data_IF_358995552655
#
_entry.id   IF_358995552655
#
_cell.length_a   1.000
_cell.length_b   1.000
_cell.length_c   1.000
_cell.angle_alpha   90.00
_cell.angle_beta   90.00
_cell.angle_gamma   90.00
#
_symmetry.space_group_name_H-M   'P 1'
#
loop_
_entity.id
_entity.type
_entity.pdbx_description
1 polymer ?
#
# COMPACT_ATOMS: atom_id res chain seq x y z
N UNK A 1 -7.86 20.73 -35.36
CA UNK A 1 -8.58 19.91 -36.91
C UNK A 1 -7.81 18.59 -36.52
N UNK A 2 -6.53 18.45 -36.73
CA UNK A 2 -5.78 16.91 -37.18
C UNK A 2 -5.75 16.20 -35.71
N UNK A 3 -4.75 17.50 -34.94
CA UNK A 3 -4.59 17.25 -33.29
C UNK A 3 -5.82 16.94 -32.47
N UNK A 4 -6.87 17.14 -32.58
CA UNK A 4 -8.21 16.92 -31.89
C UNK A 4 -8.83 15.70 -32.07
N UNK A 5 -8.75 15.09 -33.97
CA UNK A 5 -8.66 14.26 -34.61
C UNK A 5 -8.23 13.02 -33.74
N UNK A 6 -6.84 13.14 -33.58
CA UNK A 6 -5.86 12.36 -33.16
C UNK A 6 -6.35 12.00 -31.46
N UNK A 7 -6.73 13.04 -30.57
CA UNK A 7 -6.85 12.90 -29.86
C UNK A 7 -8.26 12.06 -29.10
N UNK A 8 -9.70 12.50 -29.91
CA UNK A 8 -10.43 11.94 -29.79
C UNK A 8 -10.10 10.24 -30.09
N UNK A 9 -9.60 9.89 -31.37
CA UNK A 9 -8.84 8.34 -31.31
C UNK A 9 -8.49 8.00 -30.05
N UNK A 10 -7.54 8.48 -29.65
CA UNK A 10 -6.61 8.13 -28.39
C UNK A 10 -7.09 8.00 -26.94
N UNK A 11 -8.63 8.76 -27.28
CA UNK A 11 -9.67 8.46 -26.22
C UNK A 11 -10.38 7.51 -26.21
N UNK A 12 -11.37 7.58 -27.27
CA UNK A 12 -12.01 6.21 -27.50
C UNK A 12 -10.96 4.85 -27.37
N UNK A 13 -9.82 4.67 -28.29
CA UNK A 13 -9.03 3.46 -27.66
C UNK A 13 -8.76 3.37 -26.47
N UNK A 14 -8.70 4.35 -25.60
CA UNK A 14 -8.03 3.93 -24.02
C UNK A 14 -9.51 3.91 -23.59
N UNK A 15 -10.26 4.54 -23.57
CA UNK A 15 -11.91 3.72 -23.13
C UNK A 15 -12.26 2.62 -23.46
N UNK A 16 -11.79 2.23 -24.79
CA UNK A 16 -12.18 0.53 -25.13
C UNK A 16 -11.51 -0.56 -24.11
N UNK A 17 -10.43 0.17 -23.97
CA UNK A 17 -9.32 -0.61 -23.09
C UNK A 17 -9.37 -0.32 -21.76
N UNK A 18 -10.32 0.54 -21.09
CA UNK A 18 -10.71 0.40 -19.68
C UNK A 18 -11.96 -0.42 -19.63
N UNK A 19 -12.78 -0.27 -20.73
CA UNK A 19 -13.95 -1.16 -20.58
C UNK A 19 -13.74 -2.65 -21.07
N UNK A 20 -13.13 -3.07 -21.63
CA UNK A 20 -12.27 -4.75 -21.78
C UNK A 20 -11.43 -5.28 -20.24
N UNK A 21 -10.70 -4.42 -20.05
CA UNK A 21 -10.27 -4.44 -18.65
C UNK A 21 -11.29 -4.67 -17.18
N UNK A 22 -12.36 -3.89 -17.16
CA UNK A 22 -12.98 -4.22 -16.07
C UNK A 22 -14.11 -5.28 -16.64
N UNK A 23 -14.59 -5.41 -17.81
CA UNK A 23 -14.98 -6.61 -18.35
C UNK A 23 -14.43 -8.15 -17.98
N UNK A 24 -13.11 -7.95 -18.29
CA UNK A 24 -12.74 -9.27 -18.11
C UNK A 24 -11.98 -9.98 -16.73
N UNK A 25 -12.03 -8.41 -15.63
CA UNK A 25 -11.87 -8.76 -14.78
C UNK A 25 -13.05 -9.07 -13.85
N UNK A 26 -14.00 -8.76 -14.08
CA UNK A 26 -15.27 -9.54 -13.66
C UNK A 26 -15.49 -10.53 -14.02
N UNK A 27 -15.18 -10.99 -15.24
CA UNK A 27 -15.63 -12.42 -15.70
C UNK A 27 -14.32 -13.27 -14.92
N UNK A 28 -13.17 -12.84 -14.98
CA UNK A 28 -12.48 -14.16 -14.65
C UNK A 28 -12.76 -14.35 -12.82
N UNK A 29 -13.25 -12.98 -12.23
CA UNK A 29 -13.39 -13.99 -10.66
C UNK A 29 -15.04 -13.88 -10.79
N UNK A 30 -15.51 -14.54 -11.44
CA UNK A 30 -16.83 -14.81 -12.14
C UNK A 30 -17.74 -14.20 -10.85
N UNK A 31 -17.44 -13.01 -10.95
CA UNK A 31 -18.52 -11.25 -10.28
C UNK A 31 -19.23 -10.70 -11.41
N UNK A 32 -20.34 -11.47 -11.69
CA UNK A 32 -21.20 -11.35 -12.27
C UNK A 32 -22.40 -10.21 -12.29
N UNK A 33 -23.23 -9.11 -12.62
CA UNK A 33 -24.70 -8.61 -13.15
C UNK A 33 -24.03 -6.98 -12.16
N UNK A 34 -22.55 -6.81 -12.15
CA UNK A 34 -21.64 -5.56 -11.54
C UNK A 34 -22.63 -4.08 -12.72
N UNK A 35 -22.68 -3.50 -12.43
CA UNK A 35 -23.46 -2.47 -12.95
C UNK A 35 -22.35 -1.42 -14.08
N UNK A 36 -22.47 -1.05 -15.17
CA UNK A 36 -21.89 -0.80 -16.16
C UNK A 36 -20.53 0.11 -15.48
N UNK A 37 -21.28 1.12 -15.02
CA UNK A 37 -19.96 2.38 -14.54
C UNK A 37 -18.94 1.60 -13.54
N UNK A 38 -19.73 1.16 -12.31
CA UNK A 38 -18.35 -0.24 -11.87
C UNK A 38 -17.52 -0.80 -12.29
N UNK A 39 -18.12 -1.58 -13.95
CA UNK A 39 -16.88 -2.07 -14.71
C UNK A 39 -16.25 -1.41 -15.18
N UNK A 40 -16.56 0.07 -15.29
CA UNK A 40 -15.93 0.81 -16.56
C UNK A 40 -14.62 1.44 -15.29
N UNK A 41 -15.28 1.87 -14.39
CA UNK A 41 -14.33 2.43 -12.97
C UNK A 41 -12.99 1.67 -12.84
N UNK A 42 -14.18 -0.07 -12.69
CA UNK A 42 -12.62 -1.22 -12.23
C UNK A 42 -11.79 -1.34 -12.97
N UNK A 43 -11.81 -1.05 -14.80
CA UNK A 43 -11.12 -0.95 -16.15
C UNK A 43 -9.93 0.04 -15.64
N UNK A 44 -10.69 1.34 -15.20
CA UNK A 44 -9.54 2.39 -14.82
C UNK A 44 -8.33 2.05 -14.11
N UNK A 45 -8.75 1.40 -13.04
CA UNK A 45 -7.83 0.47 -11.94
C UNK A 45 -6.53 -0.06 -12.44
N UNK A 46 -6.70 -0.27 -13.99
CA UNK A 46 -5.62 -0.99 -15.25
C UNK A 46 -4.12 -0.04 -15.50
N UNK A 47 -5.02 1.53 -15.19
CA UNK A 47 -3.88 2.27 -15.49
C UNK A 47 -3.23 3.18 -13.92
N UNK A 48 -3.91 2.20 -12.83
CA UNK A 48 -3.58 2.97 -11.71
C UNK A 48 -2.55 2.07 -10.71
N UNK A 49 -1.14 2.63 -10.47
CA UNK A 49 -0.35 1.56 -9.63
C UNK A 49 -0.29 2.54 -7.80
N UNK A 50 -0.42 1.36 -7.42
CA UNK A 50 -0.14 2.03 -5.57
C UNK A 50 0.92 1.34 -5.09
N UNK A 51 1.91 1.41 -4.44
CA UNK A 51 3.21 1.59 -4.09
C UNK A 51 4.22 0.21 -5.14
N UNK A 52 4.06 0.62 -6.26
CA UNK A 52 4.25 -0.13 -7.46
C UNK A 52 3.68 -1.40 -8.02
N UNK A 53 2.68 -2.11 -7.34
CA UNK A 53 1.33 -2.70 -7.54
C UNK A 53 0.46 -2.11 -8.42
N UNK A 54 0.70 -3.05 -9.84
CA UNK A 54 -0.58 -3.01 -10.33
C UNK A 54 -2.22 -3.03 -9.73
N UNK A 55 -3.35 -1.83 -9.55
CA UNK A 55 -4.37 -2.09 -8.69
C UNK A 55 -5.70 -2.84 -8.95
N UNK A 56 -5.21 -3.31 -10.40
CA UNK A 56 -6.09 -4.40 -10.86
C UNK A 56 -5.77 -5.37 -10.66
N UNK A 57 -5.01 -5.66 -11.51
CA UNK A 57 -3.78 -7.29 -10.17
C UNK A 57 -4.34 -7.24 -9.36
N UNK A 58 -4.14 -6.18 -8.23
CA UNK A 58 -4.03 -6.73 -6.75
C UNK A 58 -5.41 -6.79 -6.36
N UNK A 59 -6.70 -5.84 -7.18
CA UNK A 59 -7.92 -6.47 -6.77
C UNK A 59 -8.59 -8.02 -7.35
N UNK A 60 -7.97 -8.64 -8.10
CA UNK A 60 -8.24 -9.98 -8.91
C UNK A 60 -7.75 -10.31 -7.77
N UNK A 61 -6.47 -10.50 -7.42
CA UNK A 61 -5.42 -11.44 -6.01
C UNK A 61 -6.49 -11.29 -4.95
N UNK A 62 -6.82 -10.12 -4.45
CA UNK A 62 -7.97 -9.91 -3.46
C UNK A 62 -8.93 -10.80 -3.19
N UNK A 63 -9.53 -10.48 -4.42
CA UNK A 63 -11.14 -11.21 -4.75
C UNK A 63 -10.70 -12.55 -4.85
N UNK A 64 -9.56 -12.97 -5.45
CA UNK A 64 -9.75 -14.63 -5.45
C UNK A 64 -9.23 -15.39 -3.87
N UNK A 65 -8.26 -14.56 -2.91
CA UNK A 65 -7.93 -15.44 -1.67
C UNK A 65 -9.24 -14.65 -0.97
N UNK A 66 -9.80 -14.08 -1.10
CA UNK A 66 -10.65 -13.82 -0.31
C UNK A 66 -11.90 -14.63 -0.47
N UNK A 67 -11.68 -15.30 -1.63
CA UNK A 67 -13.17 -16.18 -1.84
C UNK A 67 -12.81 -17.57 -1.40
N UNK A 68 -10.96 -17.84 -1.02
CA UNK A 68 -10.59 -19.44 -1.04
C UNK A 68 -10.65 -19.01 0.19
N UNK A 69 -10.61 -18.35 0.90
CA UNK A 69 -11.03 -17.75 2.74
C UNK A 69 -12.22 -18.46 2.98
N UNK A 70 -13.12 -17.85 1.87
CA UNK A 70 -14.58 -17.80 2.32
C UNK A 70 -14.97 -19.28 2.14
N UNK A 71 -14.78 -19.71 1.03
CA UNK A 71 -14.59 -21.12 1.56
C UNK A 71 -14.07 -22.23 2.49
N UNK A 72 -12.89 -22.06 2.90
CA UNK A 72 -12.61 -22.81 3.63
C UNK A 72 -12.99 -22.64 5.55
N UNK A 73 -14.15 -21.25 5.18
CA UNK A 73 -14.64 -20.99 6.50
C UNK A 73 -16.20 -21.31 6.11
N UNK A 74 -16.78 -22.10 5.07
CA UNK A 74 -17.90 -22.41 4.98
C UNK A 74 -19.17 -21.30 4.52
N UNK A 75 -18.52 -19.88 4.00
CA UNK A 75 -19.04 -18.43 3.38
C UNK A 75 -18.97 -18.62 2.03
N UNK A 76 -20.10 -17.66 1.66
CA UNK A 76 -20.30 -17.68 -0.20
C UNK A 76 -18.97 -16.86 -0.96
N UNK A 77 -18.38 -18.18 -1.21
CA UNK A 77 -17.06 -17.19 -2.06
C UNK A 77 -17.26 -16.20 -2.85
N UNK A 78 -18.63 -16.21 -3.78
CA UNK A 78 -18.85 -15.14 -5.05
C UNK A 78 -18.70 -13.78 -4.00
N UNK A 79 -19.70 -14.07 -2.63
CA UNK A 79 -19.89 -12.79 -1.88
C UNK A 79 -17.82 -12.25 -2.05
N UNK A 80 -17.56 -12.75 -1.48
CA UNK A 80 -16.16 -12.66 -0.94
C UNK A 80 -15.04 -12.14 -2.13
N UNK A 81 -15.38 -13.07 -3.36
CA UNK A 81 -15.21 -12.35 -4.41
C UNK A 81 -15.00 -11.05 -4.72
N UNK A 82 -16.45 -11.03 -4.77
CA UNK A 82 -17.58 -9.44 -5.39
C UNK A 82 -16.79 -8.34 -4.34
N UNK A 83 -16.86 -8.16 -2.82
CA UNK A 83 -16.13 -7.54 -1.88
C UNK A 83 -14.72 -6.91 -2.23
N UNK A 84 -13.79 -8.27 -2.49
CA UNK A 84 -12.47 -7.97 -2.71
C UNK A 84 -12.04 -7.78 -4.06
N UNK A 85 -12.87 -8.00 -5.06
CA UNK A 85 -12.63 -7.51 -6.36
C UNK A 85 -13.06 -5.55 -6.29
N UNK A 86 -14.02 -5.40 -5.74
CA UNK A 86 -14.29 -3.86 -5.42
C UNK A 86 -13.13 -3.30 -4.07
N UNK A 87 -13.03 -3.50 -3.48
CA UNK A 87 -12.69 -3.37 -2.48
C UNK A 87 -11.63 -1.79 -2.41
N UNK A 88 -11.04 -1.66 -3.70
CA UNK A 88 -10.20 -0.64 -3.88
C UNK A 88 -10.22 0.14 -5.11
N UNK A 89 -11.99 -0.01 -5.46
CA UNK A 89 -12.08 0.60 -6.79
C UNK A 89 -12.38 2.22 -6.66
N UNK A 90 -12.11 2.96 -5.56
CA UNK A 90 -12.63 4.02 -5.19
C UNK A 90 -11.05 4.77 -5.86
N UNK A 91 -9.86 4.01 -5.67
CA UNK A 91 -8.63 4.22 -6.05
C UNK A 91 -8.52 4.86 -7.74
N UNK A 92 -9.42 4.47 -8.75
CA UNK A 92 -9.94 4.60 -9.62
C UNK A 92 -10.15 6.76 -10.35
N UNK A 93 -10.54 7.04 -8.58
CA UNK A 93 -10.88 8.55 -8.71
C UNK A 93 -10.55 9.41 -7.66
N UNK A 94 -9.58 8.66 -6.89
CA UNK A 94 -9.16 9.74 -5.35
C UNK A 94 -8.84 10.70 -5.94
N UNK A 95 -8.12 10.71 -6.86
CA UNK A 95 -7.37 12.01 -7.58
C UNK A 95 -8.53 13.04 -7.66
N UNK A 96 -9.60 12.84 -8.14
CA UNK A 96 -10.66 13.61 -8.26
C UNK A 96 -11.60 13.87 -7.44
N UNK A 97 -12.04 13.27 -6.09
CA UNK A 97 -12.69 13.30 -4.31
C UNK A 97 -11.47 13.35 -3.54
N UNK A 98 -12.33 14.30 -2.69
CA UNK A 98 -11.56 14.45 -1.38
C UNK A 98 -12.10 13.17 -0.53
N UNK A 99 -10.81 12.32 0.50
CA UNK A 99 -11.80 11.65 1.07
C UNK A 99 -10.58 10.07 0.68
N UNK A 100 -10.67 8.86 1.83
CA UNK A 100 -9.84 8.33 1.67
C UNK A 100 -10.72 6.89 0.40
N UNK A 101 -9.86 6.93 -0.26
CA UNK A 101 -10.36 6.05 -1.06
C UNK A 101 -10.94 4.71 -0.60
N UNK A 102 -11.22 4.09 0.49
CA UNK A 102 -12.47 3.13 1.01
C UNK A 102 -13.66 3.78 1.19
N UNK A 103 -13.61 4.89 1.46
CA UNK A 103 -15.15 5.78 1.51
C UNK A 103 -15.71 6.31 0.42
N UNK A 104 -14.69 6.19 -0.90
CA UNK A 104 -15.04 6.82 -1.89
C UNK A 104 -15.35 5.75 -2.55
N UNK A 105 -14.83 4.62 -2.32
CA UNK A 105 -15.10 3.08 -3.06
C UNK A 105 -16.56 3.45 -2.71
N UNK A 106 -16.64 2.69 -1.47
CA UNK A 106 -17.91 2.67 -0.84
C UNK A 106 -19.38 3.54 -1.20
N UNK A 107 -18.77 4.87 -1.09
CA UNK A 107 -20.18 5.72 -1.73
C UNK A 107 -20.48 5.29 -3.25
N UNK A 108 -19.53 5.14 -4.27
CA UNK A 108 -19.82 4.74 -5.62
C UNK A 108 -20.32 3.35 -5.55
N UNK A 109 -20.14 2.58 -4.92
CA UNK A 109 -20.57 1.31 -4.79
C UNK A 109 -21.61 0.86 -4.71
N UNK A 110 -22.38 2.04 -3.06
CA UNK A 110 -23.69 2.28 -2.68
C UNK A 110 -24.86 2.84 -3.77
N UNK A 111 -23.82 3.66 -4.57
CA UNK A 111 -24.79 4.26 -6.11
C UNK A 111 -25.02 3.77 -6.78
N UNK A 112 -24.47 2.91 -7.04
CA UNK A 112 -24.59 2.15 -8.08
C UNK A 112 -25.01 0.33 -7.64
N UNK A 113 -25.84 0.64 -6.63
CA UNK A 113 -26.37 -0.46 -6.15
C UNK A 113 -26.06 -2.06 -5.78
N UNK A 114 -24.67 -1.58 -5.13
CA UNK A 114 -24.48 -2.96 -4.60
C UNK A 114 -24.68 -3.27 -2.94
N UNK A 115 -24.85 -4.00 -2.78
CA UNK A 115 -25.68 -5.09 -1.59
C UNK A 115 -24.96 -4.15 -0.24
N UNK A 116 -25.81 -3.97 0.55
CA UNK A 116 -25.35 -3.01 2.18
C UNK A 116 -23.66 -3.59 2.45
N UNK A 117 -23.82 -5.27 2.64
CA UNK A 117 -22.63 -5.78 3.09
C UNK A 117 -21.46 -5.91 2.60
N UNK A 118 -21.91 -5.29 0.92
CA UNK A 118 -20.21 -5.27 0.13
C UNK A 118 -19.85 -3.99 0.20
N UNK A 119 -20.73 -2.57 0.70
CA UNK A 119 -20.17 -1.48 0.59
C UNK A 119 -19.68 -1.34 1.84
N UNK A 120 -20.21 -1.83 3.21
CA UNK A 120 -19.68 -2.54 3.87
C UNK A 120 -17.63 -2.65 4.38
N UNK A 121 -18.17 -3.97 3.44
CA UNK A 121 -16.14 -4.23 3.42
C UNK A 121 -15.56 -3.75 2.84
N UNK A 122 -15.77 -2.88 1.77
CA UNK A 122 -15.17 -1.86 0.86
C UNK A 122 -14.72 -0.41 1.77
N UNK A 123 -15.83 -0.44 2.38
CA UNK A 123 -15.28 1.40 3.59
C UNK A 123 -14.54 0.70 4.72
N UNK A 124 -14.53 -0.95 5.01
CA UNK A 124 -14.10 -1.31 6.53
C UNK A 124 -12.72 -1.36 6.13
N UNK A 125 -12.09 -2.37 5.02
CA UNK A 125 -11.10 -2.70 4.76
C UNK A 125 -9.21 -2.00 5.46
N UNK A 126 -9.32 -0.74 5.67
CA UNK A 126 -8.33 -0.03 6.40
C UNK A 126 -8.88 0.20 7.62
N UNK A 127 -9.90 0.24 8.31
CA UNK A 127 -10.28 0.29 9.72
C UNK A 127 -10.76 1.60 9.72
N UNK A 128 -11.09 2.06 9.09
CA UNK A 128 -11.71 3.57 8.54
C UNK A 128 -13.13 3.62 9.50
N UNK A 129 -13.85 2.26 8.95
CA UNK A 129 -15.15 1.73 9.74
C UNK A 129 -15.14 0.81 10.76
N UNK A 130 -15.14 0.59 11.74
CA UNK A 130 -14.86 -1.05 12.56
C UNK A 130 -15.94 -1.97 11.80
N UNK A 131 -15.09 -2.97 11.30
CA UNK A 131 -15.41 -4.60 11.00
C UNK A 131 -16.36 -5.18 12.05
N UNK A 132 -18.03 -5.18 11.09
CA UNK A 132 -18.75 -5.93 11.66
C UNK A 132 -19.45 -7.13 10.84
N UNK A 133 -18.51 -7.86 10.02
CA UNK A 133 -19.00 -8.99 9.78
C UNK A 133 -17.44 -9.63 9.12
N UNK A 134 -17.86 -11.00 9.01
CA UNK A 134 -16.36 -11.87 8.62
C UNK A 134 -16.02 -11.75 7.62
N UNK A 135 -17.02 -11.39 6.26
CA UNK A 135 -16.59 -10.51 5.12
C UNK A 135 -15.49 -9.73 4.98
N UNK A 136 -15.79 -8.80 6.26
CA UNK A 136 -14.78 -7.49 6.30
C UNK A 136 -13.55 -7.84 6.79
N UNK A 137 -13.56 -8.76 7.42
CA UNK A 137 -12.00 -9.74 7.86
C UNK A 137 -11.73 -10.45 7.21
N UNK A 138 -12.33 -10.67 6.19
CA UNK A 138 -11.75 -11.58 4.75
C UNK A 138 -11.04 -10.50 4.29
N UNK A 139 -11.99 -9.75 3.09
CA UNK A 139 -11.27 -8.85 2.53
C UNK A 139 -10.12 -7.65 2.87
N UNK A 140 -9.49 -7.52 4.37
CA UNK A 140 -8.83 -6.59 5.09
C UNK A 140 -7.60 -7.67 5.05
N UNK A 141 -7.28 -9.23 5.62
CA UNK A 141 -6.87 -10.87 5.46
C UNK A 141 -6.48 -10.51 4.14
N UNK A 142 -7.02 -10.62 3.12
CA UNK A 142 -6.84 -11.04 1.62
C UNK A 142 -6.23 -9.51 0.94
N UNK A 143 -6.17 -8.67 1.77
CA UNK A 143 -5.45 -7.11 0.86
C UNK A 143 -3.72 -7.35 1.27
N UNK A 144 -4.12 -7.85 2.65
CA UNK A 144 -2.61 -7.55 3.88
C UNK A 144 -1.65 -9.03 2.83
N UNK A 145 -2.30 -9.72 2.36
CA UNK A 145 -1.23 -11.28 2.35
C UNK A 145 -1.42 -10.92 0.79
N UNK A 146 -1.89 -9.98 -0.43
CA UNK A 146 -1.50 -9.87 -1.66
C UNK A 146 -0.36 -8.69 -1.57
N UNK A 147 -1.06 -7.93 -0.74
CA UNK A 147 0.25 -6.67 -0.48
C UNK A 147 1.24 -7.04 -0.02
N UNK A 148 1.72 -8.35 0.88
CA UNK A 148 2.58 -8.85 1.83
C UNK A 148 3.68 -9.69 0.65
N UNK A 149 3.26 -9.83 0.27
CA UNK A 149 3.59 -11.15 -0.55
C UNK A 149 4.78 -10.60 -1.29
N UNK A 150 6.15 -11.89 -1.67
CA UNK A 150 7.46 -10.98 -1.89
C UNK A 150 7.44 -10.98 -3.96
N UNK A 151 7.69 -9.46 -4.05
CA UNK A 151 7.77 -8.68 -5.38
C UNK A 151 6.41 -8.30 -5.27
N UNK A 152 5.04 -8.70 -4.95
CA UNK A 152 4.12 -7.31 -5.30
C UNK A 152 3.91 -6.15 -4.92
N UNK A 153 4.96 -5.21 -4.21
CA UNK A 153 5.29 -4.00 -4.41
C UNK A 153 6.57 -3.87 -4.68
N UNK A 154 6.96 -3.14 -5.86
CA UNK A 154 8.02 -2.84 -6.55
C UNK A 154 8.41 -1.19 -6.03
N UNK A 155 9.09 -1.03 -4.71
CA UNK A 155 9.01 0.20 -4.75
C UNK A 155 9.98 1.36 -6.07
N UNK A 156 9.43 2.22 -6.59
CA UNK A 156 10.47 3.26 -7.47
C UNK A 156 11.88 3.58 -7.00
N UNK A 157 12.79 3.84 -7.84
CA UNK A 157 13.97 4.75 -7.33
C UNK A 157 13.83 5.64 -6.51
N UNK A 158 12.78 6.65 -7.05
CA UNK A 158 12.40 7.86 -6.75
C UNK A 158 12.26 7.56 -4.56
N UNK A 159 11.17 6.66 -4.44
CA UNK A 159 10.52 6.15 -3.19
C UNK A 159 11.41 5.38 -2.77
N UNK A 160 12.28 4.75 -3.13
CA UNK A 160 13.80 4.22 -2.54
C UNK A 160 14.25 5.16 -1.48
N UNK A 161 15.04 6.06 -2.92
CA UNK A 161 15.72 7.43 -2.27
C UNK A 161 15.04 8.46 -1.51
N UNK A 162 13.74 8.80 -1.70
CA UNK A 162 13.18 9.27 -0.36
C UNK A 162 12.95 8.49 0.62
N UNK A 163 13.01 7.11 0.74
CA UNK A 163 12.85 6.33 1.78
C UNK A 163 14.09 6.28 3.09
N UNK A 164 15.31 6.34 2.26
CA UNK A 164 16.68 6.23 2.83
C UNK A 164 16.95 8.06 3.45
N UNK A 165 16.32 8.79 2.50
CA UNK A 165 17.18 9.98 2.64
C UNK A 165 15.83 10.34 4.14
N UNK A 166 14.46 10.09 4.30
CA UNK A 166 13.93 10.03 5.47
C UNK A 166 14.23 9.27 6.63
N UNK A 167 15.20 8.26 6.79
CA UNK A 167 15.49 7.20 7.56
C UNK A 167 16.88 7.97 7.89
N UNK A 168 17.80 8.66 7.25
CA UNK A 168 18.86 9.34 8.23
C UNK A 168 18.31 11.04 8.61
N UNK A 169 17.38 11.27 7.85
CA UNK A 169 16.90 12.77 8.71
C UNK A 169 16.38 12.56 10.07
N UNK A 170 15.51 10.83 9.97
CA UNK A 170 15.11 11.14 11.35
C UNK A 170 16.02 10.76 12.20
N UNK A 171 17.22 9.94 11.72
CA UNK A 171 18.28 10.14 12.95
C UNK A 171 18.85 10.37 13.15
N UNK A 172 19.19 11.53 12.72
CA UNK A 172 20.16 12.73 12.04
C UNK A 172 19.70 13.52 13.10
N UNK A 173 18.43 13.84 13.40
CA UNK A 173 17.74 14.79 14.22
C UNK A 173 17.63 14.71 15.62
N UNK A 174 17.87 13.72 16.24
CA UNK A 174 18.67 13.32 17.58
C UNK A 174 19.83 13.84 18.09
N UNK A 175 19.88 15.28 19.29
CA UNK A 175 21.09 15.44 19.87
C UNK A 175 22.53 14.33 19.77
N UNK A 176 23.24 14.55 19.96
CA UNK A 176 24.70 13.53 20.00
C UNK A 176 24.71 12.68 19.09
N UNK A 177 24.02 12.70 17.82
CA UNK A 177 24.14 11.57 16.53
C UNK A 177 25.39 12.65 15.82
N UNK A 178 26.49 12.13 15.06
CA UNK A 178 26.77 12.79 14.27
C UNK A 178 26.83 12.35 13.21
N UNK A 179 26.51 10.67 12.63
CA UNK A 179 26.15 10.71 11.29
C UNK A 179 25.52 9.63 11.07
N UNK A 180 24.60 9.63 10.35
CA UNK A 180 23.51 8.34 10.06
C UNK A 180 23.94 7.45 8.57
N UNK A 181 23.68 6.56 8.31
CA UNK A 181 24.01 5.39 7.39
C UNK A 181 22.82 4.41 7.03
N UNK A 182 22.30 4.54 6.30
CA UNK A 182 20.53 3.77 5.72
C UNK A 182 21.65 2.81 4.88
N UNK A 183 21.58 1.53 4.91
CA UNK A 183 22.47 0.22 4.37
C UNK A 183 21.51 -0.62 4.04
N UNK A 184 21.93 -1.79 3.47
CA UNK A 184 21.24 -2.75 3.27
C UNK A 184 19.89 -2.66 2.46
N UNK A 185 19.73 -1.37 1.47
CA UNK A 185 19.08 -0.95 1.12
C UNK A 185 17.77 -0.37 1.57
N UNK A 186 17.77 0.11 2.96
CA UNK A 186 17.19 1.02 3.76
C UNK A 186 17.06 -0.11 5.12
N UNK A 187 16.93 -1.90 5.07
CA UNK A 187 16.90 -2.57 6.40
C UNK A 187 17.53 -2.48 7.52
N UNK A 188 18.94 -1.81 7.38
CA UNK A 188 19.07 -1.18 8.52
C UNK A 188 19.50 0.35 8.66
N UNK A 189 19.97 0.37 9.63
CA UNK A 189 20.12 2.36 10.10
C UNK A 189 21.23 2.20 10.69
N UNK A 190 22.31 2.73 10.29
CA UNK A 190 23.89 2.87 11.38
C UNK A 190 23.70 4.89 11.93
N UNK A 191 24.00 4.32 13.37
CA UNK A 191 23.70 5.38 13.71
C UNK A 191 25.15 5.55 14.52
N UNK A 192 25.76 7.00 14.18
CA UNK A 192 26.84 7.18 14.76
C UNK A 192 27.27 8.16 15.53
N UNK A 193 27.41 8.00 17.22
CA UNK A 193 27.59 8.75 17.73
C UNK A 193 28.37 9.64 19.01
N UNK A 194 28.58 10.54 19.13
CA UNK A 194 29.38 11.18 20.09
C UNK A 194 29.96 10.54 21.35
N UNK A 195 30.75 10.34 21.50
CA UNK A 195 31.01 9.40 22.68
C UNK A 195 31.17 9.92 24.37
N UNK A 196 31.65 11.52 23.95
CA UNK A 196 31.00 12.49 25.10
C UNK A 196 29.56 12.85 25.38
N UNK A 197 28.98 12.82 24.61
CA UNK A 197 27.32 13.38 24.39
C UNK A 197 26.43 12.34 25.04
N UNK A 198 26.87 10.94 24.54
CA UNK A 198 25.97 9.87 24.02
C UNK A 198 26.83 8.78 25.21
N UNK A 199 26.31 8.20 26.51
CA UNK A 199 26.61 7.07 26.98
C UNK A 199 26.06 5.91 26.68
N UNK A 200 26.79 4.99 27.61
CA UNK A 200 26.32 3.29 26.93
C UNK A 200 24.87 3.02 27.39
N UNK A 201 24.08 3.54 28.34
CA UNK A 201 22.99 3.33 28.58
C UNK A 201 21.69 4.39 27.58
N UNK A 202 22.54 5.44 27.38
CA UNK A 202 21.37 6.52 26.22
C UNK A 202 21.59 6.15 24.84
N UNK A 203 22.94 4.79 24.29
CA UNK A 203 22.32 4.21 23.41
C UNK A 203 21.29 3.21 23.14
N UNK A 204 21.34 2.64 23.98
CA UNK A 204 19.86 1.56 23.99
C UNK A 204 18.39 2.77 24.01
N UNK A 205 18.40 3.45 24.88
CA UNK A 205 17.56 4.17 24.32
C UNK A 205 16.98 4.88 23.32
N UNK A 206 17.88 5.67 22.96
CA UNK A 206 18.28 6.22 21.53
C UNK A 206 18.13 5.11 20.33
N UNK A 207 18.25 3.65 20.09
CA UNK A 207 18.23 2.98 19.44
C UNK A 207 16.46 2.87 18.91
N UNK A 208 16.11 2.99 20.70
CA UNK A 208 14.38 2.67 20.87
C UNK A 208 13.76 3.69 20.44
N UNK A 209 13.82 4.53 20.20
CA UNK A 209 12.94 6.40 20.34
C UNK A 209 13.73 5.95 18.60
N UNK A 210 14.32 5.98 18.14
CA UNK A 210 14.66 6.29 16.43
C UNK A 210 13.83 5.23 15.95
N UNK A 211 13.80 3.66 16.69
CA UNK A 211 13.06 2.90 15.65
C UNK A 211 11.67 2.82 15.85
N UNK A 212 11.15 3.74 16.92
CA UNK A 212 9.60 4.02 16.99
C UNK A 212 9.34 4.71 16.08
N UNK A 213 10.14 6.17 15.99
CA UNK A 213 10.02 7.38 15.22
C UNK A 213 9.92 6.61 13.84
N UNK A 214 10.65 5.95 13.60
CA UNK A 214 10.18 5.45 12.27
C UNK A 214 9.02 4.25 11.75
N UNK A 215 8.84 3.56 12.94
CA UNK A 215 7.98 3.54 12.79
C UNK A 215 6.34 3.29 12.70
N UNK A 216 6.17 4.86 13.59
CA UNK A 216 5.19 5.65 13.37
C UNK A 216 5.44 6.94 11.74
N UNK A 217 5.94 7.14 11.51
CA UNK A 217 6.49 8.10 10.84
C UNK A 217 6.82 7.63 8.87
N UNK A 218 7.14 6.24 8.71
CA UNK A 218 7.56 5.71 7.54
C UNK A 218 6.64 4.36 7.35
N UNK A 219 6.43 4.61 5.76
CA UNK A 219 6.03 3.15 5.36
C UNK A 219 7.29 2.54 4.89
N UNK A 220 7.46 1.10 5.13
CA UNK A 220 8.50 0.25 4.96
C UNK A 220 8.55 -0.88 4.73
N UNK A 221 8.95 -1.99 3.82
CA UNK A 221 8.89 -2.90 3.69
C UNK A 221 9.31 -4.25 4.34
N UNK A 222 9.06 -4.75 5.30
CA UNK A 222 9.65 -5.43 5.85
C UNK A 222 10.30 -4.68 7.60
N UNK A 223 11.20 -5.22 7.87
CA UNK A 223 11.93 -4.49 9.41
C UNK A 223 13.34 -3.90 8.96
N UNK A 224 12.95 -2.45 9.65
CA UNK A 224 13.91 -1.78 9.64
C UNK A 224 15.04 -2.29 11.01
N UNK A 225 16.23 -2.62 10.81
CA UNK A 225 17.43 -2.35 12.18
C UNK A 225 18.08 -1.63 12.28
N UNK A 226 18.03 -0.54 13.89
CA UNK A 226 18.64 0.46 14.44
C UNK A 226 19.70 -0.02 14.98
N UNK A 227 21.08 0.20 14.43
CA UNK A 227 22.09 0.12 15.32
C UNK A 227 22.82 1.58 15.67
N UNK A 228 23.06 1.92 17.05
CA UNK A 228 23.65 3.02 17.90
C UNK A 228 24.98 2.51 17.70
N UNK A 229 25.79 3.34 17.02
CA UNK A 229 27.39 3.06 17.71
C UNK A 229 28.17 3.87 18.51
N UNK A 230 28.72 3.55 19.08
CA UNK A 230 29.42 4.44 20.13
C UNK A 230 31.18 4.43 19.74
N UNK A 231 31.76 4.90 19.26
CA UNK A 231 33.45 4.32 18.50
C UNK A 231 34.01 5.16 19.76
N UNK A 232 35.26 4.70 20.25
CA UNK A 232 36.08 5.32 20.72
C UNK A 232 37.48 5.39 20.19
N UNK A 233 38.40 6.08 19.63
CA UNK A 233 39.60 5.51 18.93
C UNK A 233 40.76 6.50 19.60
N UNK A 234 41.97 5.36 19.86
CA UNK A 234 43.33 5.99 20.33
C UNK A 234 44.52 5.76 19.13
N UNK A 235 45.45 6.57 18.96
CA UNK A 235 46.05 6.67 17.92
C UNK A 235 47.61 6.85 18.02
N UNK A 236 48.43 5.81 18.50
CA UNK A 236 50.16 5.60 18.02
C UNK A 236 50.82 5.64 17.30
N UNK A 237 51.55 6.92 17.28
CA UNK A 237 52.25 6.97 15.68
C UNK A 237 53.86 6.36 16.16
N UNK A 238 54.20 5.02 15.55
CA UNK A 238 55.77 4.64 15.43
C UNK A 238 56.48 5.28 14.74
N UNK A 239 57.49 5.83 15.21
CA UNK A 239 58.79 6.61 13.94
C UNK A 239 59.97 5.45 14.14
#
# INVERSE_FOLDING_TARGET
>A
ARIEEMFHKAESYVNQRVQEAGEQAAFDTGTHDLHPELVKTLGRLRYRTSYGQNVLNHSLEVAYLAGVMASELGIDPSTARRAGLLHDIGKAIDHEVEGSHAVIGADLARRFGERPHIVHAIEAHHSDVEPNSVLDVLVQAADAVSAARPGARKETLDAYVKRLEKLEEIANSYDGVERTYAIQAGREVRVMVQPDKIDEAQTVVLAHDIASRIENELQYPGQVKVIVIRESRAVGIAK
#
